data_IF_005313114805
#
_entry.id   IF_005313114805
#
_cell.length_a   1.000
_cell.length_b   1.000
_cell.length_c   1.000
_cell.angle_alpha   90.00
_cell.angle_beta   90.00
_cell.angle_gamma   90.00
#
_symmetry.space_group_name_H-M   'P 1'
#
loop_
_entity.id
_entity.type
_entity.pdbx_description
1 polymer ?
#
# COMPACT_ATOMS: atom_id res chain seq x y z
N UNK A 1 12.09 -53.63 43.14
CA UNK A 1 12.66 -53.11 41.53
C UNK A 1 14.14 -52.78 42.43
N UNK A 2 14.92 -53.09 41.36
CA UNK A 2 16.55 -52.87 41.71
C UNK A 2 16.93 -51.65 41.98
N UNK A 3 17.93 -51.30 42.89
CA UNK A 3 18.14 -49.73 43.10
C UNK A 3 19.22 -49.03 41.94
N UNK A 4 19.16 -50.39 41.18
CA UNK A 4 19.95 -49.92 39.81
C UNK A 4 19.01 -49.78 38.73
N UNK A 5 18.29 -50.14 38.70
CA UNK A 5 16.80 -49.64 37.56
C UNK A 5 16.19 -48.35 38.38
N UNK A 6 16.38 -47.71 39.33
CA UNK A 6 16.05 -46.60 39.40
C UNK A 6 17.02 -45.65 39.48
N UNK A 7 18.47 -45.71 39.33
CA UNK A 7 19.40 -44.82 39.29
C UNK A 7 19.48 -44.74 37.60
N UNK A 8 19.56 -46.16 37.06
CA UNK A 8 19.26 -45.57 35.24
C UNK A 8 18.20 -45.31 35.06
N UNK A 9 16.78 -45.09 35.24
CA UNK A 9 15.48 -44.30 34.97
C UNK A 9 15.98 -43.07 35.04
N UNK A 10 16.90 -42.70 36.80
CA UNK A 10 16.49 -40.88 36.72
C UNK A 10 17.87 -40.73 35.81
N UNK A 11 19.16 -41.04 35.83
CA UNK A 11 20.21 -40.65 34.51
C UNK A 11 19.19 -41.11 33.15
N UNK A 12 18.63 -41.56 32.73
CA UNK A 12 17.74 -41.58 31.33
C UNK A 12 17.20 -40.16 31.40
N UNK A 13 16.06 -40.18 32.21
CA UNK A 13 15.43 -38.57 32.23
C UNK A 13 16.47 -37.82 32.25
N UNK A 14 17.33 -37.42 33.30
CA UNK A 14 18.55 -36.66 33.01
C UNK A 14 18.89 -36.57 31.56
N UNK A 15 19.45 -36.92 31.14
CA UNK A 15 19.65 -36.96 29.84
C UNK A 15 18.77 -36.88 28.60
N UNK A 16 17.72 -37.01 28.55
CA UNK A 16 16.54 -36.32 27.78
C UNK A 16 16.22 -35.30 28.00
N UNK A 17 16.21 -34.57 29.41
CA UNK A 17 15.88 -33.49 30.03
C UNK A 17 17.11 -32.46 29.40
N UNK A 18 18.39 -32.74 28.90
CA UNK A 18 19.59 -32.13 28.45
C UNK A 18 19.38 -32.06 27.12
N UNK A 19 19.30 -33.14 26.47
CA UNK A 19 18.67 -33.52 24.81
C UNK A 19 17.75 -32.64 24.73
N UNK A 20 16.26 -32.48 25.30
CA UNK A 20 15.26 -31.65 25.22
C UNK A 20 15.70 -29.73 25.52
N UNK A 21 16.38 -29.65 26.52
CA UNK A 21 17.06 -28.44 27.05
C UNK A 21 17.91 -27.90 25.83
N UNK A 22 19.00 -28.64 24.96
CA UNK A 22 19.81 -28.28 24.18
C UNK A 22 18.51 -28.35 22.50
N UNK A 23 18.14 -28.83 22.55
CA UNK A 23 16.93 -29.02 21.37
C UNK A 23 15.84 -27.36 21.60
N UNK A 24 15.44 -26.74 22.94
CA UNK A 24 14.81 -25.82 22.86
C UNK A 24 16.09 -24.44 23.37
N UNK A 25 17.09 -24.95 22.86
CA UNK A 25 18.18 -23.09 22.86
C UNK A 25 17.41 -22.74 21.92
N UNK A 26 15.98 -21.62 21.85
CA UNK A 26 15.49 -20.98 21.05
C UNK A 26 16.76 -19.92 20.84
N UNK A 27 16.83 -19.84 18.86
CA UNK A 27 17.55 -18.76 18.68
C UNK A 27 17.61 -17.54 19.29
N UNK A 28 18.45 -17.05 19.89
CA UNK A 28 18.48 -15.15 20.74
C UNK A 28 18.08 -14.73 19.94
N UNK A 29 16.77 -13.78 19.66
CA UNK A 29 16.38 -12.90 19.11
C UNK A 29 17.87 -11.80 19.11
N UNK A 30 18.99 -11.56 20.07
CA UNK A 30 19.79 -11.34 19.87
C UNK A 30 20.97 -11.57 18.42
N UNK A 31 20.78 -12.69 18.15
CA UNK A 31 21.27 -13.31 17.35
C UNK A 31 20.76 -13.45 15.85
N UNK A 32 19.83 -12.33 15.60
CA UNK A 32 18.89 -12.24 14.36
C UNK A 32 19.32 -10.82 14.67
N UNK A 33 18.95 -10.63 12.81
CA UNK A 33 18.60 -9.00 12.08
C UNK A 33 17.46 -9.06 12.06
N UNK A 34 16.53 -8.31 12.68
CA UNK A 34 15.13 -8.32 12.25
C UNK A 34 15.23 -7.20 11.35
N UNK A 35 14.23 -6.98 10.02
CA UNK A 35 14.42 -6.55 8.88
C UNK A 35 12.76 -5.64 9.41
N UNK A 36 13.12 -4.54 9.10
CA UNK A 36 11.36 -4.00 9.24
C UNK A 36 11.08 -2.96 8.14
N UNK A 37 12.01 -3.11 6.86
CA UNK A 37 11.70 -2.93 5.59
C UNK A 37 12.57 -3.71 4.47
N UNK A 38 12.27 -3.70 3.39
CA UNK A 38 12.71 -4.18 2.15
C UNK A 38 12.74 -3.08 0.81
N UNK A 39 14.07 -2.53 0.58
CA UNK A 39 13.90 -2.15 -0.81
C UNK A 39 14.37 -3.17 -2.43
N UNK A 40 13.92 -2.83 -2.76
CA UNK A 40 14.35 -3.93 -4.59
C UNK A 40 15.12 -2.88 -5.30
N UNK A 41 16.03 -2.66 -5.45
CA UNK A 41 16.12 -1.83 -7.00
C UNK A 41 16.72 -2.70 -8.06
N UNK A 42 16.98 -2.10 -8.91
CA UNK A 42 17.79 -2.82 -10.19
C UNK A 42 19.63 -2.29 -10.07
N UNK A 43 20.34 -3.19 -10.54
CA UNK A 43 21.61 -2.83 -10.40
C UNK A 43 22.56 -3.42 -11.43
N UNK A 44 22.33 -3.26 -12.52
CA UNK A 44 22.57 -3.91 -13.92
C UNK A 44 22.27 -4.77 -13.93
N UNK A 45 22.69 -6.36 -13.88
CA UNK A 45 22.08 -7.76 -14.44
C UNK A 45 21.94 -7.89 -12.82
N UNK A 46 22.26 -7.42 -11.39
CA UNK A 46 21.84 -7.80 -10.05
C UNK A 46 20.96 -6.79 -9.72
N UNK A 47 20.27 -7.50 -8.78
CA UNK A 47 19.39 -6.22 -7.59
C UNK A 47 20.34 -6.05 -6.83
N UNK A 48 20.16 -4.64 -6.20
CA UNK A 48 20.38 -4.11 -5.15
C UNK A 48 19.30 -4.22 -3.76
N UNK A 49 19.83 -5.18 -2.90
CA UNK A 49 18.48 -5.24 -2.24
C UNK A 49 18.57 -3.92 -0.90
N UNK A 50 18.13 -3.56 -0.73
CA UNK A 50 18.13 -2.06 1.11
C UNK A 50 17.44 -3.16 2.15
N UNK A 51 18.04 -3.00 2.87
CA UNK A 51 17.33 -3.67 4.36
C UNK A 51 17.33 -2.47 5.97
N UNK A 52 15.94 -2.49 5.94
CA UNK A 52 16.05 -1.25 7.53
C UNK A 52 16.15 -2.05 8.27
N UNK A 53 17.11 -2.58 9.84
CA UNK A 53 17.48 -3.44 10.62
C UNK A 53 17.24 -2.79 11.50
N UNK A 54 16.54 -3.23 12.45
CA UNK A 54 16.31 -3.36 13.99
C UNK A 54 17.27 -3.05 14.60
N UNK A 55 17.74 -2.03 15.33
CA UNK A 55 19.08 -2.32 15.96
C UNK A 55 18.87 -1.68 17.54
N UNK A 56 19.09 -2.86 18.44
CA UNK A 56 18.66 -2.40 19.99
C UNK A 56 20.06 -1.17 20.40
N UNK A 57 19.51 -0.19 20.88
CA UNK A 57 20.58 0.97 21.28
C UNK A 57 21.63 0.29 22.20
N UNK A 58 22.58 0.38 22.39
CA UNK A 58 23.68 0.50 22.89
C UNK A 58 23.87 1.62 23.68
N UNK A 59 23.45 1.86 24.79
CA UNK A 59 24.04 2.75 25.27
C UNK A 59 22.93 3.40 26.75
N UNK A 60 23.33 3.68 27.97
CA UNK A 60 22.55 4.34 29.02
C UNK A 60 21.82 5.54 29.07
N UNK A 61 22.04 6.00 27.95
CA UNK A 61 21.09 7.38 27.96
C UNK A 61 20.35 7.78 27.08
N UNK A 62 19.89 6.84 26.25
CA UNK A 62 18.83 7.11 25.56
C UNK A 62 17.87 5.19 25.12
N UNK A 63 17.03 5.44 26.21
CA UNK A 63 15.55 3.92 25.85
C UNK A 63 14.98 4.38 24.32
N UNK A 64 15.90 3.97 23.75
CA UNK A 64 15.12 3.75 22.18
C UNK A 64 15.99 2.67 21.17
N UNK A 65 14.93 2.27 20.18
CA UNK A 65 15.24 1.10 19.30
C UNK A 65 15.60 2.21 17.89
N UNK A 66 16.80 1.76 17.30
CA UNK A 66 17.29 2.68 15.75
C UNK A 66 17.07 1.64 15.11
N UNK A 67 17.11 2.33 13.85
CA UNK A 67 17.26 1.47 12.56
C UNK A 67 18.40 1.57 11.91
N UNK A 68 18.75 0.38 11.57
CA UNK A 68 20.27 0.96 10.34
C UNK A 68 19.98 0.14 9.27
N UNK A 69 20.46 1.02 8.63
CA UNK A 69 20.52 0.01 6.93
C UNK A 69 21.35 -0.41 6.40
N UNK A 70 21.33 -1.45 5.84
CA UNK A 70 21.90 -2.65 4.92
C UNK A 70 21.79 -2.50 3.56
N UNK A 71 22.70 -2.57 2.95
CA UNK A 71 22.38 -3.11 1.43
C UNK A 71 23.32 -4.45 0.99
N UNK A 72 22.83 -5.39 0.32
CA UNK A 72 23.33 -6.32 -0.37
C UNK A 72 23.01 -6.97 -1.65
N UNK A 73 24.18 -6.70 -2.95
CA UNK A 73 23.52 -7.49 -3.86
C UNK A 73 23.44 -8.61 -4.31
N UNK A 74 22.57 -9.29 -5.29
CA UNK A 74 21.98 -10.49 -5.44
C UNK A 74 21.51 -10.82 -6.96
N UNK A 75 21.69 -11.79 -7.64
CA UNK A 75 20.84 -11.82 -8.52
C UNK A 75 19.06 -12.20 -8.54
N UNK A 76 18.99 -12.27 -7.01
CA UNK A 76 17.88 -12.51 -6.63
C UNK A 76 17.34 -12.12 -5.20
N UNK A 77 16.20 -11.87 -4.82
CA UNK A 77 16.67 -10.88 -3.16
C UNK A 77 16.65 -12.31 -2.32
N UNK A 78 16.54 -13.63 -2.63
CA UNK A 78 16.89 -14.25 -1.98
C UNK A 78 18.42 -14.33 -1.76
N UNK A 79 19.16 -14.21 -2.53
CA UNK A 79 20.32 -14.50 -2.54
C UNK A 79 21.22 -13.31 -2.07
N UNK A 80 20.55 -12.06 -2.22
CA UNK A 80 21.00 -10.33 -1.63
C UNK A 80 21.04 -10.85 0.19
N UNK A 81 19.44 -11.16 0.38
CA UNK A 81 19.30 -11.69 1.68
C UNK A 81 20.53 -12.62 2.28
N UNK A 82 20.73 -13.55 1.46
CA UNK A 82 21.83 -14.71 2.12
C UNK A 82 23.36 -13.54 2.66
N UNK A 83 23.29 -13.23 1.35
CA UNK A 83 24.92 -11.89 1.57
C UNK A 83 24.24 -11.31 2.73
N UNK A 84 23.65 -10.19 2.74
CA UNK A 84 23.06 -10.02 4.00
C UNK A 84 23.28 -10.41 5.22
N UNK A 85 23.07 -11.72 5.42
CA UNK A 85 23.20 -12.88 6.43
C UNK A 85 25.01 -12.77 6.68
N UNK A 86 25.79 -13.01 5.73
CA UNK A 86 26.92 -13.08 5.52
C UNK A 86 28.02 -11.75 6.03
N UNK A 87 27.32 -10.31 5.34
CA UNK A 87 28.28 -9.26 6.09
C UNK A 87 27.63 -9.06 7.64
N UNK A 88 26.76 -9.44 8.18
CA UNK A 88 26.09 -9.18 9.39
C UNK A 88 26.10 -9.83 10.02
N UNK A 89 26.60 -11.36 9.97
CA UNK A 89 26.96 -12.49 11.07
C UNK A 89 26.10 -12.78 11.72
N UNK A 90 24.23 -12.27 11.00
CA UNK A 90 23.21 -12.72 12.22
C UNK A 90 22.24 -13.11 11.02
N UNK A 91 21.53 -13.96 11.57
CA UNK A 91 20.26 -14.29 10.59
C UNK A 91 19.47 -13.25 9.87
N UNK A 92 19.46 -13.10 8.91
CA UNK A 92 18.13 -12.27 8.40
C UNK A 92 16.88 -12.71 8.98
N UNK A 93 16.02 -11.98 9.47
CA UNK A 93 14.41 -11.98 9.86
C UNK A 93 13.62 -11.19 9.14
N UNK A 94 13.14 -12.09 8.26
CA UNK A 94 11.77 -11.18 7.33
C UNK A 94 10.32 -11.01 7.95
N UNK A 95 10.29 -11.89 9.36
CA UNK A 95 9.20 -12.35 10.22
C UNK A 95 8.28 -10.81 10.24
N UNK A 96 9.61 -9.81 10.79
CA UNK A 96 8.31 -8.35 11.16
C UNK A 96 8.79 -7.32 10.15
N UNK A 97 8.88 -7.91 8.88
CA UNK A 97 8.94 -6.73 7.79
C UNK A 97 7.48 -6.26 7.32
N UNK A 98 7.51 -5.34 7.45
CA UNK A 98 5.95 -4.29 7.13
C UNK A 98 5.96 -3.47 6.01
N UNK A 99 7.45 -3.49 5.50
CA UNK A 99 7.16 -2.84 3.96
C UNK A 99 7.98 -3.34 3.04
N UNK A 100 7.73 -3.55 1.59
CA UNK A 100 8.20 -3.19 0.69
C UNK A 100 8.05 -2.73 -0.50
N UNK A 101 8.92 -1.82 -1.01
CA UNK A 101 9.62 -0.66 -1.93
C UNK A 101 10.27 -1.27 -2.89
N UNK A 102 9.67 -1.18 -4.30
CA UNK A 102 10.31 -1.38 -5.49
C UNK A 102 10.62 0.28 -5.81
N UNK A 103 11.76 0.41 -6.54
CA UNK A 103 12.26 0.86 -7.21
C UNK A 103 11.94 1.26 -8.65
N UNK A 104 11.71 2.29 -9.15
CA UNK A 104 11.38 3.26 -10.43
C UNK A 104 12.03 1.98 -11.61
N UNK A 105 13.08 1.84 -11.61
CA UNK A 105 13.46 0.75 -12.73
C UNK A 105 13.79 -0.64 -12.57
N UNK A 106 13.48 -1.14 -11.59
CA UNK A 106 13.24 -2.51 -10.99
C UNK A 106 11.72 -2.74 -11.83
N UNK A 107 10.40 -2.41 -11.02
CA UNK A 107 9.25 -1.95 -11.47
C UNK A 107 9.27 -1.90 -12.99
N UNK A 108 9.67 -0.94 -13.27
CA UNK A 108 9.39 -0.67 -14.94
C UNK A 108 9.87 -1.73 -15.97
N UNK A 109 10.98 -2.28 -15.81
CA UNK A 109 12.28 -3.28 -16.39
C UNK A 109 12.44 -4.62 -16.73
N UNK A 110 11.34 -5.30 -15.28
CA UNK A 110 11.36 -6.47 -14.69
C UNK A 110 10.24 -6.77 -14.80
N UNK A 111 9.99 -8.32 -14.93
CA UNK A 111 8.79 -9.00 -14.33
C UNK A 111 9.10 -9.39 -12.95
N UNK A 112 8.86 -8.93 -11.72
CA UNK A 112 9.32 -9.30 -10.65
C UNK A 112 8.34 -10.53 -9.97
N UNK A 113 7.81 -11.49 -10.94
CA UNK A 113 7.24 -12.56 -10.76
C UNK A 113 7.92 -13.50 -9.52
N UNK A 114 9.12 -13.47 -9.54
CA UNK A 114 10.14 -13.95 -8.35
C UNK A 114 10.02 -14.03 -7.53
N UNK A 115 10.33 -12.29 -7.13
CA UNK A 115 10.55 -11.52 -6.17
C UNK A 115 8.91 -11.69 -5.31
N UNK A 116 8.18 -11.60 -6.17
CA UNK A 116 6.57 -12.28 -5.45
C UNK A 116 6.38 -13.35 -5.00
N UNK A 117 6.87 -14.39 -5.71
CA UNK A 117 6.61 -15.66 -5.52
C UNK A 117 7.68 -16.01 -4.39
N UNK A 118 9.23 -15.67 -4.45
CA UNK A 118 9.80 -15.63 -3.41
C UNK A 118 8.82 -15.16 -1.84
N UNK A 119 8.80 -13.85 -1.72
CA UNK A 119 7.94 -13.26 -0.85
C UNK A 119 6.78 -13.79 -0.37
N UNK A 120 5.66 -14.28 -1.41
CA UNK A 120 4.55 -15.15 -0.93
C UNK A 120 4.68 -16.95 -0.70
N UNK A 121 5.95 -17.14 -1.05
CA UNK A 121 6.17 -18.77 -0.36
C UNK A 121 6.75 -18.92 1.03
N UNK A 122 7.68 -17.48 1.22
CA UNK A 122 8.90 -17.45 2.67
C UNK A 122 8.11 -17.73 3.69
N UNK A 123 8.16 -18.61 4.62
CA UNK A 123 7.34 -19.05 5.87
C UNK A 123 7.43 -18.15 6.59
N UNK A 124 8.59 -17.09 6.69
CA UNK A 124 9.06 -16.09 7.87
C UNK A 124 8.61 -14.73 6.72
N UNK A 125 7.86 -14.45 5.80
CA UNK A 125 7.41 -12.87 5.42
C UNK A 125 5.95 -12.91 5.82
N UNK A 126 4.94 -11.96 6.39
CA UNK A 126 3.96 -11.60 6.22
C UNK A 126 3.34 -11.80 5.39
N UNK A 127 2.00 -11.84 4.50
CA UNK A 127 0.87 -11.57 3.71
C UNK A 127 0.54 -10.27 4.04
N UNK A 128 0.58 -10.02 5.39
CA UNK A 128 -0.01 -8.71 5.61
C UNK A 128 0.94 -7.12 5.35
N UNK A 129 2.03 -7.46 4.69
CA UNK A 129 3.01 -6.54 4.59
C UNK A 129 2.56 -5.66 3.26
N UNK A 130 2.88 -4.02 3.71
CA UNK A 130 2.46 -3.21 2.68
C UNK A 130 3.37 -3.42 1.62
N UNK A 131 3.01 -3.36 0.75
CA UNK A 131 4.48 -3.14 -0.67
C UNK A 131 3.81 -2.06 -1.63
N UNK A 132 4.69 -1.17 -2.20
CA UNK A 132 4.35 -0.44 -2.86
C UNK A 132 5.80 0.12 -3.81
N UNK A 133 5.87 1.04 -4.89
CA UNK A 133 6.60 1.25 -5.40
C UNK A 133 7.17 2.85 -5.02
N UNK A 134 8.39 3.26 -5.44
CA UNK A 134 8.85 4.88 -5.47
C UNK A 134 9.53 5.52 -6.92
N UNK A 135 9.48 6.41 -6.59
CA UNK A 135 9.74 7.24 -7.66
C UNK A 135 11.61 6.98 -7.47
N UNK A 136 12.49 6.76 -8.82
CA UNK A 136 13.61 6.88 -8.37
C UNK A 136 14.05 5.47 -7.37
N UNK A 137 15.11 5.71 -6.58
CA UNK A 137 15.48 4.58 -6.27
C UNK A 137 14.97 3.99 -4.56
N UNK A 138 14.60 2.88 -4.24
CA UNK A 138 14.49 2.57 -3.34
C UNK A 138 15.16 2.45 -1.87
N UNK A 139 16.59 2.52 -2.07
CA UNK A 139 18.28 2.74 -1.42
C UNK A 139 17.91 4.31 -0.76
N UNK A 140 17.54 5.03 -2.23
CA UNK A 140 17.87 6.45 -1.57
C UNK A 140 16.66 7.07 -0.56
N UNK A 141 15.36 6.23 -0.50
CA UNK A 141 14.19 6.41 -0.15
C UNK A 141 14.59 5.89 1.48
N UNK A 142 14.93 4.75 1.97
CA UNK A 142 15.24 4.67 2.71
C UNK A 142 16.75 5.05 3.44
N UNK A 143 17.15 5.93 2.36
CA UNK A 143 18.00 6.87 2.94
C UNK A 143 17.81 8.42 3.34
N UNK A 144 16.59 8.90 3.21
CA UNK A 144 15.94 9.93 3.92
C UNK A 144 15.84 10.04 4.85
N UNK A 145 16.24 9.18 5.86
CA UNK A 145 15.84 9.14 7.29
C UNK A 145 15.64 10.51 8.41
N UNK A 146 16.30 11.29 7.58
CA UNK A 146 16.20 12.84 8.36
C UNK A 146 14.65 13.08 8.38
N UNK A 147 13.44 13.12 6.99
CA UNK A 147 12.66 13.65 6.77
C UNK A 147 11.55 12.62 7.94
N UNK A 148 11.58 11.41 8.44
CA UNK A 148 11.23 10.51 9.28
C UNK A 148 11.17 10.61 10.67
N UNK A 149 10.44 9.72 11.22
CA UNK A 149 11.13 9.55 12.79
C UNK A 149 11.84 8.14 12.86
N UNK A 150 12.34 7.71 13.49
CA UNK A 150 13.17 6.35 14.23
C UNK A 150 13.20 5.49 13.22
N UNK A 151 12.12 5.35 12.42
CA UNK A 151 12.26 4.28 11.46
C UNK A 151 11.49 4.27 9.82
N UNK A 152 12.22 4.37 8.62
CA UNK A 152 11.43 4.99 7.96
C UNK A 152 10.42 3.93 7.35
N UNK A 153 10.62 2.63 7.67
CA UNK A 153 9.07 1.66 7.14
C UNK A 153 7.90 2.27 7.66
N UNK A 154 8.32 1.40 9.34
CA UNK A 154 7.19 2.23 10.04
C UNK A 154 6.30 3.76 9.90
N UNK A 155 7.24 4.24 9.50
CA UNK A 155 6.95 5.81 9.30
C UNK A 155 5.96 6.19 7.77
N UNK A 156 6.21 5.48 6.96
CA UNK A 156 6.02 4.77 5.16
C UNK A 156 4.51 3.93 5.50
N UNK A 157 4.51 3.15 6.35
CA UNK A 157 3.23 2.42 6.44
C UNK A 157 2.10 3.26 7.15
N UNK A 158 2.63 3.75 8.16
CA UNK A 158 1.44 5.14 8.61
C UNK A 158 1.43 5.50 8.13
N UNK A 159 1.47 6.53 6.87
CA UNK A 159 1.51 7.25 5.95
C UNK A 159 0.52 6.94 5.01
N UNK A 160 0.71 5.68 4.36
CA UNK A 160 -0.10 4.81 3.30
C UNK A 160 -1.30 4.60 4.11
N UNK A 161 -1.47 4.24 5.43
CA UNK A 161 -2.67 3.87 6.23
C UNK A 161 -3.57 4.98 6.18
N UNK A 162 -2.97 6.50 6.66
CA UNK A 162 -3.56 7.56 6.97
C UNK A 162 -3.87 8.46 5.67
N UNK A 163 -3.53 8.00 4.48
CA UNK A 163 -3.92 8.51 3.37
C UNK A 163 -4.70 7.90 2.61
N UNK A 164 -4.85 6.21 2.79
CA UNK A 164 -5.84 5.61 2.21
C UNK A 164 -7.47 5.87 3.63
N UNK A 165 -7.10 6.37 4.22
CA UNK A 165 -8.47 7.39 4.85
C UNK A 165 -8.87 8.42 4.40
N UNK A 166 -7.75 9.39 4.24
CA UNK A 166 -8.00 10.68 3.73
C UNK A 166 -8.39 11.17 2.78
N UNK A 167 -7.52 10.09 1.61
CA UNK A 167 -7.14 11.09 0.15
C UNK A 167 -7.58 9.50 -0.71
N UNK A 168 -7.97 8.69 0.28
CA UNK A 168 -8.66 7.78 -0.72
C UNK A 168 -8.22 6.67 -1.88
N UNK A 169 -6.66 6.66 -2.08
CA UNK A 169 -6.27 5.25 -2.39
C UNK A 169 -6.07 4.16 -1.10
N UNK A 170 -6.72 2.81 -1.62
CA UNK A 170 -6.40 1.81 -0.53
C UNK A 170 -5.18 1.47 -1.00
N UNK A 171 -4.28 1.54 0.41
CA UNK A 171 -2.87 0.52 0.42
C UNK A 171 -2.91 -0.70 0.10
N UNK A 172 -2.15 -1.49 -0.71
CA UNK A 172 -2.18 -2.45 -0.94
C UNK A 172 -1.09 -3.41 -0.22
N UNK A 173 -1.37 -4.47 0.19
CA UNK A 173 -0.60 -5.45 1.04
C UNK A 173 -0.03 -6.45 -0.22
N UNK A 174 0.65 -7.13 0.37
CA UNK A 174 1.06 -8.84 -0.59
C UNK A 174 0.17 -9.43 -0.93
N UNK A 175 -0.76 -10.28 -0.36
CA UNK A 175 -1.82 -10.90 -0.19
C UNK A 175 -2.66 -10.38 -1.25
N UNK A 176 -3.39 -8.48 -0.64
CA UNK A 176 -4.08 -8.50 -1.83
C UNK A 176 -3.73 -8.33 -3.59
N UNK A 177 -2.17 -7.99 -3.73
CA UNK A 177 -1.58 -7.93 -4.90
C UNK A 177 -1.30 -9.14 -5.51
N UNK A 178 -0.80 -10.42 -4.75
CA UNK A 178 -1.14 -11.50 -5.38
C UNK A 178 -2.12 -12.17 -5.73
N UNK A 179 -3.47 -11.44 -5.17
CA UNK A 179 -4.49 -11.97 -5.16
C UNK A 179 -5.18 -11.81 -6.63
N UNK A 180 -5.05 -10.07 -6.93
CA UNK A 180 -5.29 -9.58 -8.22
C UNK A 180 -4.51 -9.75 -9.39
N UNK A 181 -3.33 -10.53 -9.17
CA UNK A 181 -2.89 -11.13 -10.24
C UNK A 181 -2.80 -12.36 -10.66
N UNK A 182 -3.69 -13.18 -9.75
CA UNK A 182 -4.50 -14.57 -10.01
C UNK A 182 -6.08 -14.18 -10.64
N UNK A 183 -6.10 -12.81 -10.45
CA UNK A 183 -7.88 -12.69 -11.03
C UNK A 183 -7.91 -12.80 -12.25
N UNK A 184 -9.04 -12.72 -12.88
CA UNK A 184 -9.29 -12.98 -14.32
C UNK A 184 -8.76 -11.69 -15.29
N UNK A 185 -8.83 -10.62 -14.43
CA UNK A 185 -7.98 -9.42 -15.15
C UNK A 185 -6.27 -9.11 -14.92
N UNK A 186 -6.24 -10.16 -14.20
CA UNK A 186 -4.91 -10.37 -13.61
C UNK A 186 -4.23 -9.03 -14.11
N UNK A 187 -4.81 -7.89 -13.46
CA UNK A 187 -4.62 -6.39 -13.00
C UNK A 187 -4.51 -6.55 -11.66
N UNK A 188 -3.17 -5.91 -11.39
CA UNK A 188 -3.27 -5.21 -9.72
C UNK A 188 -2.59 -3.74 -9.65
N UNK A 189 -2.61 -3.37 -8.96
CA UNK A 189 -1.80 -2.22 -8.55
C UNK A 189 -0.93 -1.80 -7.28
N UNK A 190 0.13 -1.04 -7.47
CA UNK A 190 0.61 -1.09 -6.38
C UNK A 190 0.97 0.62 -6.08
N UNK A 191 0.73 1.54 -4.59
CA UNK A 191 1.02 2.63 -4.59
C UNK A 191 2.20 3.00 -4.41
N UNK A 192 1.93 4.56 -5.53
CA UNK A 192 3.66 5.14 -5.90
C UNK A 192 3.89 5.88 -4.78
N UNK A 193 4.90 5.68 -4.02
CA UNK A 193 5.99 6.55 -3.04
C UNK A 193 6.67 7.89 -3.93
N UNK A 194 6.46 9.21 -3.69
CA UNK A 194 7.15 9.80 -4.61
C UNK A 194 8.11 11.05 -3.32
N UNK A 195 9.48 11.15 -3.24
CA UNK A 195 9.52 12.55 -2.39
C UNK A 195 9.82 13.74 -3.19
N UNK A 196 9.41 14.64 -2.32
CA UNK A 196 9.14 16.25 -2.93
C UNK A 196 10.06 16.96 -1.95
N UNK A 197 10.83 17.22 -2.82
CA UNK A 197 12.02 18.50 -1.89
C UNK A 197 11.50 19.25 -1.57
N UNK A 198 11.27 20.46 -0.34
CA UNK A 198 10.81 21.46 -0.12
C UNK A 198 11.71 22.71 -1.01
N UNK A 199 11.58 23.42 -1.85
CA UNK A 199 12.06 24.53 -2.82
C UNK A 199 12.27 26.29 -1.39
N UNK A 200 11.28 26.10 -0.22
CA UNK A 200 12.03 26.92 -0.03
C UNK A 200 12.84 26.53 1.34
N UNK A 201 14.33 25.87 1.18
CA UNK A 201 14.91 26.30 2.22
C UNK A 201 14.80 27.28 3.06
N UNK A 202 14.14 27.29 4.41
CA UNK A 202 14.04 28.04 5.52
C UNK A 202 15.31 28.37 5.96
N UNK A 203 16.23 29.51 5.52
CA UNK A 203 17.88 29.24 6.10
C UNK A 203 17.73 29.19 7.73
N UNK A 204 16.68 29.55 8.01
CA UNK A 204 16.83 29.94 9.55
C UNK A 204 16.61 29.13 10.53
N UNK A 205 16.20 27.31 9.77
CA UNK A 205 15.74 26.64 10.74
C UNK A 205 16.42 25.02 9.81
N UNK A 206 17.45 24.68 10.42
CA UNK A 206 18.62 23.49 9.73
C UNK A 206 17.56 22.24 10.19
N UNK A 207 17.02 22.53 11.15
CA UNK A 207 16.29 20.81 11.53
C UNK A 207 14.80 20.49 10.95
N UNK A 208 14.47 21.55 10.21
CA UNK A 208 12.81 21.22 9.78
C UNK A 208 13.33 20.43 8.28
N UNK A 209 12.12 19.38 8.07
CA UNK A 209 12.50 17.93 7.15
C UNK A 209 12.84 18.87 6.04
N UNK A 210 13.86 18.73 4.91
CA UNK A 210 14.12 19.08 3.44
C UNK A 210 12.81 18.70 2.39
N UNK A 211 12.06 17.72 2.86
CA UNK A 211 10.76 17.33 2.18
C UNK A 211 9.83 16.68 2.26
N UNK A 212 8.74 15.94 1.82
CA UNK A 212 8.10 15.17 2.35
C UNK A 212 7.48 13.99 1.38
N UNK A 213 6.68 12.66 1.56
CA UNK A 213 6.00 11.96 0.68
C UNK A 213 4.89 12.06 0.25
N UNK A 214 4.94 12.01 -0.59
CA UNK A 214 3.95 11.79 -1.36
C UNK A 214 3.17 10.26 -2.14
N UNK A 215 1.99 10.24 -1.91
CA UNK A 215 1.40 8.95 -2.43
C UNK A 215 -0.11 9.16 -3.12
N UNK A 216 -0.02 9.90 -4.05
CA UNK A 216 -0.98 10.27 -5.10
C UNK A 216 -0.93 9.54 -6.21
N UNK A 217 -0.60 8.92 -6.60
CA UNK A 217 -0.57 8.05 -7.40
C UNK A 217 -0.22 6.57 -7.53
N UNK A 218 -0.61 5.44 -8.77
CA UNK A 218 -0.27 3.86 -8.12
C UNK A 218 0.30 3.98 -9.79
N UNK A 219 1.32 2.78 -9.42
CA UNK A 219 1.67 1.66 -10.75
C UNK A 219 0.80 0.51 -11.37
N UNK A 220 0.59 0.60 -12.20
CA UNK A 220 -0.36 -1.03 -12.83
C UNK A 220 0.38 -1.75 -12.77
N UNK A 221 0.30 -3.26 -13.11
CA UNK A 221 0.72 -4.39 -13.47
C UNK A 221 -0.22 -5.30 -13.56
N UNK A 222 0.28 -5.92 -14.55
CA UNK A 222 -1.15 -6.84 -15.09
C UNK A 222 0.56 -8.50 -15.61
N UNK A 223 -0.11 -9.42 -14.32
CA UNK A 223 1.09 -10.91 -14.82
C UNK A 223 2.10 -10.50 -14.16
N UNK A 224 2.26 -9.36 -13.35
CA UNK A 224 3.56 -9.21 -12.21
C UNK A 224 4.21 -8.32 -13.38
N UNK A 225 3.55 -7.40 -14.42
CA UNK A 225 4.76 -6.86 -15.30
C UNK A 225 4.16 -5.52 -15.52
N UNK A 226 4.77 -4.19 -15.01
CA UNK A 226 4.30 -2.84 -15.42
C UNK A 226 3.31 -2.44 -16.61
N UNK A 227 2.63 -1.62 -16.32
CA UNK A 227 1.68 -1.29 -17.43
C UNK A 227 1.63 0.02 -17.18
N UNK A 228 1.38 0.86 -16.88
CA UNK A 228 1.54 2.69 -16.83
C UNK A 228 1.49 2.79 -15.19
N UNK A 229 1.42 4.28 -15.23
CA UNK A 229 1.33 5.06 -13.86
C UNK A 229 -0.17 6.03 -14.09
N UNK A 230 -0.60 5.24 -13.45
CA UNK A 230 -1.97 6.74 -13.28
C UNK A 230 -1.72 7.65 -12.06
N UNK A 231 -1.65 8.65 -12.19
CA UNK A 231 -1.04 9.96 -11.90
C UNK A 231 -2.49 10.34 -10.59
N UNK A 232 -2.01 11.49 -10.09
CA UNK A 232 -2.81 12.13 -8.66
C UNK A 232 -3.93 12.59 -9.07
N UNK A 233 -4.32 12.93 -10.62
CA UNK A 233 -5.40 13.16 -11.28
C UNK A 233 -6.66 12.25 -11.36
N UNK A 234 -6.33 11.48 -12.13
CA UNK A 234 -7.38 9.95 -12.76
C UNK A 234 -6.75 9.27 -11.29
N UNK A 235 -6.16 9.24 -10.53
CA UNK A 235 -6.47 8.27 -8.94
C UNK A 235 -7.66 9.14 -8.42
N UNK A 236 -7.90 10.21 -8.50
CA UNK A 236 -9.00 10.20 -7.80
C UNK A 236 -10.14 10.06 -8.41
N UNK A 237 -10.13 9.64 -9.79
CA UNK A 237 -11.45 8.90 -10.56
C UNK A 237 -11.38 7.62 -9.81
N UNK A 238 -10.25 6.95 -10.05
CA UNK A 238 -10.09 5.11 -9.39
C UNK A 238 -10.55 4.98 -7.88
N UNK A 239 -10.21 6.31 -7.12
CA UNK A 239 -10.64 6.27 -5.67
C UNK A 239 -11.97 6.40 -5.65
N UNK A 240 -12.68 6.85 -6.14
CA UNK A 240 -14.17 7.18 -6.39
C UNK A 240 -15.08 5.72 -6.37
N UNK A 241 -14.46 4.74 -7.59
CA UNK A 241 -15.26 3.59 -7.82
C UNK A 241 -14.08 2.49 -7.62
N UNK A 242 -13.27 2.77 -6.12
CA UNK A 242 -12.92 1.48 -5.46
C UNK A 242 -13.39 1.01 -4.40
N UNK A 243 -13.52 -0.16 -4.03
CA UNK A 243 -14.86 -0.24 -2.68
C UNK A 243 -14.50 0.08 -1.59
N UNK A 244 -13.47 0.75 -1.19
CA UNK A 244 -12.63 0.42 0.15
C UNK A 244 -12.49 1.89 0.95
N UNK A 245 -12.85 2.39 0.29
CA UNK A 245 -12.38 3.92 1.23
C UNK A 245 -13.52 5.12 0.95
N UNK A 246 -13.47 5.84 2.08
CA UNK A 246 -14.42 6.89 2.10
C UNK A 246 -13.08 8.01 2.58
N UNK A 247 -13.36 9.26 1.96
CA UNK A 247 -12.68 10.32 2.70
C UNK A 247 -12.18 11.49 0.88
N UNK A 248 -12.99 11.16 0.09
CA UNK A 248 -13.02 11.53 -1.10
C UNK A 248 -13.31 13.29 -0.21
N UNK A 249 -12.80 14.56 -0.91
CA UNK A 249 -12.90 15.88 -1.13
C UNK A 249 -13.49 16.54 -1.92
N UNK A 250 -14.45 17.24 -2.23
CA UNK A 250 -14.92 17.85 -3.39
C UNK A 250 -15.14 19.46 -3.03
N UNK A 251 -14.13 20.55 -4.05
CA UNK A 251 -14.11 21.91 -3.73
C UNK A 251 -15.18 22.31 -4.73
N UNK A 252 -16.30 22.99 -4.06
CA UNK A 252 -17.70 23.65 -4.83
C UNK A 252 -17.68 24.99 -4.14
N UNK A 253 -18.02 25.94 -5.57
CA UNK A 253 -18.21 27.28 -5.36
C UNK A 253 -19.66 27.80 -4.77
N UNK A 254 -19.70 28.19 -3.74
CA UNK A 254 -21.46 28.44 -3.35
C UNK A 254 -21.22 30.02 -3.28
N UNK A 255 -21.82 30.53 -4.29
CA UNK A 255 -21.77 32.26 -4.75
C UNK A 255 -20.19 32.71 -4.38
N UNK A 256 -19.62 33.50 -3.61
CA UNK A 256 -18.42 34.39 -3.29
C UNK A 256 -17.84 32.93 -2.80
N UNK A 257 -17.94 31.93 -1.72
CA UNK A 257 -17.81 31.12 -1.48
C UNK A 257 -17.24 29.77 -1.68
N UNK A 258 -16.03 29.58 -1.32
CA UNK A 258 -15.43 27.36 -1.35
C UNK A 258 -16.38 27.03 -0.82
N UNK A 259 -16.83 25.97 -0.80
CA UNK A 259 -16.94 25.06 0.38
C UNK A 259 -17.11 23.71 0.23
N UNK A 260 -15.94 23.05 1.18
CA UNK A 260 -15.25 21.42 0.68
C UNK A 260 -16.72 20.72 1.54
N UNK A 261 -16.88 19.99 0.75
CA UNK A 261 -17.76 18.86 0.63
C UNK A 261 -17.19 17.20 0.60
N UNK A 262 -17.26 16.59 1.63
CA UNK A 262 -17.04 15.47 2.27
C UNK A 262 -17.19 14.22 1.89
N UNK A 263 -16.89 13.41 1.51
CA UNK A 263 -17.56 12.17 1.12
C UNK A 263 -17.81 10.91 1.99
N UNK A 264 -18.91 11.19 3.21
CA UNK A 264 -18.83 10.16 4.04
C UNK A 264 -18.97 8.56 3.95
N UNK A 265 -19.57 8.16 3.09
CA UNK A 265 -19.99 6.80 2.25
C UNK A 265 -19.81 6.33 0.70
N UNK A 266 -19.78 5.81 0.40
CA UNK A 266 -20.10 5.46 -1.20
C UNK A 266 -20.01 3.56 -1.19
N UNK A 267 -21.08 3.50 -1.92
CA UNK A 267 -21.66 2.51 -2.77
C UNK A 267 -21.24 2.26 -4.12
N UNK A 268 -20.53 1.17 -4.75
CA UNK A 268 -20.18 1.25 -5.95
C UNK A 268 -20.62 -0.09 -6.17
N UNK A 269 -21.81 -0.55 -7.48
CA UNK A 269 -22.44 -1.91 -8.33
C UNK A 269 -22.08 -1.93 -9.34
N UNK A 270 -21.32 -2.71 -9.68
CA UNK A 270 -20.83 -2.79 -11.34
C UNK A 270 -21.82 -4.09 -11.91
N UNK A 271 -22.71 -4.12 -12.77
CA UNK A 271 -23.25 -5.03 -13.31
C UNK A 271 -23.12 -5.19 -14.96
N UNK A 272 -23.70 -6.19 -15.45
CA UNK A 272 -24.10 -6.35 -16.78
C UNK A 272 -25.47 -5.83 -17.44
N UNK A 273 -26.00 -5.02 -18.34
CA UNK A 273 -27.17 -4.22 -18.90
C UNK A 273 -27.58 -5.49 -19.82
N UNK A 274 -28.46 -5.33 -20.52
CA UNK A 274 -29.13 -6.27 -21.89
C UNK A 274 -28.63 -6.55 -22.65
N UNK A 275 -27.33 -5.47 -23.12
CA UNK A 275 -26.51 -5.43 -24.22
C UNK A 275 -25.24 -6.05 -24.09
N UNK A 276 -24.75 -6.70 -22.97
CA UNK A 276 -23.51 -6.69 -22.90
C UNK A 276 -22.58 -5.98 -22.45
N UNK A 277 -23.05 -4.46 -21.96
CA UNK A 277 -22.32 -3.70 -21.49
C UNK A 277 -22.03 -3.56 -19.84
N UNK A 278 -21.44 -2.90 -19.51
CA UNK A 278 -20.89 -2.39 -18.34
C UNK A 278 -21.46 -1.48 -17.10
N UNK A 279 -22.33 -1.44 -16.64
CA UNK A 279 -23.08 -0.48 -15.83
C UNK A 279 -22.62 -0.14 -14.86
N UNK A 280 -21.88 0.91 -14.67
CA UNK A 280 -20.97 1.54 -12.70
C UNK A 280 -22.30 2.22 -12.37
N UNK A 281 -22.82 1.70 -11.11
CA UNK A 281 -23.40 2.42 -10.41
C UNK A 281 -22.75 3.15 -9.31
N UNK A 282 -22.70 4.20 -9.18
CA UNK A 282 -21.87 4.84 -8.04
C UNK A 282 -22.79 5.99 -7.18
N UNK A 283 -23.03 5.60 -6.30
CA UNK A 283 -24.04 6.42 -4.68
C UNK A 283 -22.87 6.88 -3.69
N UNK A 284 -22.89 8.23 -3.79
CA UNK A 284 -21.75 9.05 -3.05
C UNK A 284 -22.94 9.45 -2.05
N UNK A 285 -22.93 9.44 -0.75
CA UNK A 285 -23.35 10.24 0.88
C UNK A 285 -22.50 11.32 1.21
N UNK A 286 -22.59 12.40 1.24
CA UNK A 286 -21.43 13.65 1.41
C UNK A 286 -22.05 14.64 2.59
N UNK A 287 -21.32 14.91 3.24
CA UNK A 287 -21.47 16.44 4.10
C UNK A 287 -20.80 17.48 3.67
N UNK A 288 -21.18 18.69 4.17
CA UNK A 288 -19.84 19.47 4.32
C UNK A 288 -19.09 19.28 5.37
N UNK A 289 -17.91 19.84 5.02
CA UNK A 289 -16.79 19.74 5.74
C UNK A 289 -17.28 20.51 6.86
N UNK A 290 -16.79 20.52 8.30
CA UNK A 290 -17.04 21.53 9.45
C UNK A 290 -15.84 22.68 8.95
N UNK A 291 -16.13 23.62 8.23
CA UNK A 291 -15.56 25.03 8.24
C UNK A 291 -14.86 25.34 9.55
N UNK A 292 -13.75 25.92 9.69
CA UNK A 292 -13.14 26.41 10.75
C UNK A 292 -13.15 27.62 11.01
N UNK A 293 -14.59 28.47 10.18
CA UNK A 293 -15.24 29.30 10.78
C UNK A 293 -14.56 29.54 12.19
N UNK A 294 -13.65 30.39 12.59
CA UNK A 294 -13.98 31.14 13.84
C UNK A 294 -14.47 32.39 13.83
N UNK A 295 -16.05 31.85 13.72
CA UNK A 295 -17.18 32.98 14.12
C UNK A 295 -17.14 33.21 15.04
N UNK A 296 -16.64 33.94 16.34
CA UNK A 296 -16.69 34.20 17.79
C UNK A 296 -17.92 34.04 18.54
N UNK A 297 -18.52 33.23 18.49
CA UNK A 297 -19.68 32.58 19.43
C UNK A 297 -19.71 31.26 20.13
N UNK A 298 -20.19 31.32 21.70
CA UNK A 298 -19.60 30.61 22.43
C UNK A 298 -19.87 29.52 22.27
N UNK A 299 -19.24 28.38 23.04
CA UNK A 299 -18.78 26.85 23.44
C UNK A 299 -20.43 26.06 23.32
N UNK A 300 -21.46 26.52 23.24
CA UNK A 300 -23.02 25.86 23.27
C UNK A 300 -23.87 26.10 22.17
N UNK A 301 -22.93 26.64 20.81
CA UNK A 301 -23.78 26.68 19.97
C UNK A 301 -24.06 25.63 19.29
N UNK A 302 -25.33 24.62 19.36
CA UNK A 302 -25.88 23.50 18.73
C UNK A 302 -25.65 24.07 16.96
N UNK A 303 -24.54 23.78 16.57
CA UNK A 303 -24.92 24.24 14.76
C UNK A 303 -25.54 23.66 14.70
N UNK A 304 -26.79 23.96 13.82
CA UNK A 304 -27.69 23.26 12.54
C UNK A 304 -26.82 23.03 11.78
N UNK A 305 -26.96 21.56 11.46
CA UNK A 305 -26.30 21.47 9.72
C UNK A 305 -26.73 22.54 8.79
N UNK A 306 -26.02 22.68 8.28
CA UNK A 306 -26.48 23.62 7.08
C UNK A 306 -26.63 22.42 6.12
N UNK A 307 -28.39 21.94 5.83
CA UNK A 307 -28.25 21.32 4.25
C UNK A 307 -27.22 22.03 3.42
N UNK A 308 -26.85 20.94 2.61
CA UNK A 308 -26.10 21.33 1.12
C UNK A 308 -26.68 21.46 0.55
N UNK A 309 -27.17 22.78 -0.30
CA UNK A 309 -27.56 23.04 -1.42
C UNK A 309 -28.00 22.33 -2.94
N UNK A 310 -28.68 21.82 -3.06
CA UNK A 310 -29.29 20.72 -4.32
C UNK A 310 -28.06 21.23 -5.31
N UNK A 311 -27.78 22.55 -5.54
CA UNK A 311 -26.83 23.10 -6.49
C UNK A 311 -25.17 22.27 -6.60
N UNK A 312 -24.88 22.35 -5.17
CA UNK A 312 -23.54 22.06 -4.59
C UNK A 312 -23.72 20.41 -4.93
N UNK A 313 -24.84 19.82 -4.55
CA UNK A 313 -24.88 18.50 -4.91
C UNK A 313 -24.65 17.50 -6.55
N UNK A 314 -25.74 19.14 -7.38
CA UNK A 314 -25.11 18.87 -8.76
C UNK A 314 -24.28 18.88 -9.08
N UNK A 315 -23.48 19.97 -8.62
CA UNK A 315 -21.62 20.12 -8.91
C UNK A 315 -20.59 18.96 -8.35
N UNK A 316 -21.05 18.64 -7.05
CA UNK A 316 -20.05 17.60 -6.77
C UNK A 316 -20.66 16.04 -7.86
N UNK A 317 -21.28 16.12 -8.22
CA UNK A 317 -21.69 15.08 -8.94
C UNK A 317 -21.14 14.79 -10.30
N UNK A 318 -21.41 16.09 -10.60
CA UNK A 318 -20.75 16.70 -12.12
C UNK A 318 -19.16 16.50 -12.22
N UNK A 319 -18.75 17.01 -10.48
CA UNK A 319 -17.23 16.50 -10.73
C UNK A 319 -16.77 14.93 -10.93
N UNK A 320 -17.26 14.30 -9.89
CA UNK A 320 -17.38 12.69 -9.80
C UNK A 320 -17.58 12.29 -11.14
N UNK A 321 -18.53 11.99 -11.55
CA UNK A 321 -18.45 11.83 -13.35
C UNK A 321 -17.52 11.85 -14.48
N UNK A 322 -17.06 13.18 -14.26
CA UNK A 322 -15.72 13.69 -15.05
C UNK A 322 -14.59 12.94 -14.65
N UNK A 323 -14.60 12.69 -13.37
CA UNK A 323 -12.93 12.28 -12.55
C UNK A 323 -13.48 10.64 -13.03
N UNK A 324 -14.14 10.25 -13.02
CA UNK A 324 -14.25 8.72 -12.83
C UNK A 324 -14.46 8.52 -14.94
N UNK A 325 -15.00 9.02 -15.41
CA UNK A 325 -15.08 9.01 -16.95
C UNK A 325 -13.63 9.42 -17.51
N UNK A 326 -12.67 10.20 -16.72
CA UNK A 326 -11.98 10.54 -17.59
C UNK A 326 -10.75 9.35 -16.97
N UNK A 327 -10.56 8.30 -15.85
CA UNK A 327 -9.79 7.62 -15.39
C UNK A 327 -10.49 5.97 -16.00
N UNK A 328 -11.44 6.25 -16.58
CA UNK A 328 -11.90 4.92 -17.20
C UNK A 328 -11.85 4.63 -18.48
N UNK A 329 -11.80 5.91 -19.13
CA UNK A 329 -10.97 6.28 -20.66
C UNK A 329 -9.79 5.44 -20.39
N UNK A 330 -8.78 6.36 -19.28
CA UNK A 330 -7.72 5.77 -19.42
C UNK A 330 -7.26 4.33 -19.15
N UNK A 331 -8.29 3.42 -18.42
CA UNK A 331 -7.88 2.35 -18.38
C UNK A 331 -8.43 1.71 -19.38
N UNK A 332 -9.06 2.08 -20.66
CA UNK A 332 -9.74 1.34 -21.61
C UNK A 332 -8.64 1.76 -22.55
N UNK A 333 -7.78 2.62 -22.55
CA UNK A 333 -6.63 3.32 -23.47
C UNK A 333 -5.41 2.29 -23.54
N UNK A 334 -5.08 1.92 -21.97
CA UNK A 334 -3.95 1.22 -21.76
C UNK A 334 -4.28 -0.20 -21.68
N UNK A 335 -5.65 -1.03 -21.62
CA UNK A 335 -6.52 -1.99 -21.39
C UNK A 335 -5.52 -2.75 -20.59
N UNK A 336 -6.37 -2.33 -19.10
CA UNK A 336 -6.02 -2.57 -17.75
C UNK A 336 -7.37 -2.82 -16.99
N UNK A 337 -7.84 -3.46 -15.97
CA UNK A 337 -8.80 -4.13 -15.19
C UNK A 337 -8.38 -3.57 -13.84
N UNK A 338 -8.74 -2.65 -13.39
CA UNK A 338 -8.06 -2.61 -11.63
C UNK A 338 -9.27 -2.20 -11.10
N UNK A 339 -10.76 -2.41 -11.85
CA UNK A 339 -11.68 -2.34 -10.95
C UNK A 339 -13.19 -3.43 -11.40
N UNK A 340 -12.24 -4.50 -11.90
CA UNK A 340 -12.92 -5.31 -11.89
C UNK A 340 -13.48 -5.73 -13.15
N UNK A 341 -14.30 -5.51 -13.74
CA UNK A 341 -15.06 -5.27 -14.80
C UNK A 341 -15.58 -6.27 -15.39
N UNK A 342 -14.45 -7.37 -15.44
CA UNK A 342 -14.12 -8.67 -16.32
C UNK A 342 -14.98 -9.48 -15.12
N UNK A 343 -15.42 -9.14 -13.47
CA UNK A 343 -15.88 -9.99 -12.54
C UNK A 343 -17.79 -9.97 -13.26
N UNK A 344 -18.05 -8.98 -13.80
CA UNK A 344 -19.27 -8.66 -14.12
C UNK A 344 -19.60 -10.11 -15.26
N UNK A 345 -19.08 -9.89 -16.31
CA UNK A 345 -19.29 -10.59 -17.19
C UNK A 345 -19.14 -12.49 -16.51
N UNK A 346 -18.35 -12.33 -15.80
CA UNK A 346 -17.82 -14.12 -15.00
C UNK A 346 -18.87 -14.81 -14.27
N UNK A 347 -20.00 -13.05 -13.56
CA UNK A 347 -21.17 -13.49 -13.17
C UNK A 347 -22.33 -14.13 -13.76
N UNK A 348 -22.09 -13.62 -14.88
CA UNK A 348 -23.17 -13.74 -15.96
C UNK A 348 -23.02 -14.98 -16.72
N UNK A 349 -21.57 -15.18 -17.11
CA UNK A 349 -21.06 -16.15 -18.14
C UNK A 349 -20.37 -16.98 -17.59
N UNK A 350 -19.98 -17.11 -16.31
CA UNK A 350 -19.14 -18.89 -16.10
C UNK A 350 -17.52 -17.81 -16.46
N UNK A 351 -16.62 -18.99 -16.09
CA UNK A 351 -15.31 -18.66 -16.84
C UNK A 351 -15.05 -19.65 -17.71
N UNK A 352 -15.68 -18.80 -19.22
CA UNK A 352 -15.51 -19.05 -20.49
C UNK A 352 -14.28 -18.43 -21.01
N UNK A 353 -13.74 -19.31 -22.15
CA UNK A 353 -12.27 -18.61 -22.59
C UNK A 353 -12.22 -17.45 -22.64
N UNK A 354 -13.10 -16.93 -23.83
CA UNK A 354 -13.69 -15.52 -24.41
C UNK A 354 -13.76 -14.35 -23.37
N UNK A 355 -14.18 -15.33 -22.36
CA UNK A 355 -14.31 -13.94 -20.96
C UNK A 355 -13.01 -13.63 -20.39
N UNK A 356 -12.12 -14.66 -20.82
CA UNK A 356 -10.84 -14.09 -19.82
C UNK A 356 -9.66 -13.38 -21.24
N UNK A 357 -10.46 -13.37 -22.49
CA UNK A 357 -9.63 -12.46 -23.18
C UNK A 357 -10.44 -11.48 -24.01
N UNK A 358 -11.08 -11.53 -23.04
CA UNK A 358 -11.94 -10.01 -23.42
C UNK A 358 -10.89 -8.68 -22.92
N UNK A 359 -10.97 -7.67 -24.04
CA UNK A 359 -10.29 -6.60 -24.16
C UNK A 359 -11.51 -5.58 -23.16
N UNK A 360 -10.29 -4.59 -22.24
CA UNK A 360 -11.29 -3.67 -21.38
C UNK A 360 -11.91 -2.30 -22.54
N UNK A 361 -10.99 -2.35 -23.55
CA UNK A 361 -11.23 -1.65 -24.92
C UNK A 361 -12.63 -1.56 -25.51
N UNK A 362 -12.82 -3.22 -25.66
CA UNK A 362 -14.13 -3.38 -26.17
C UNK A 362 -15.17 -3.45 -25.17
N UNK A 363 -15.53 -2.91 -24.29
CA UNK A 363 -16.38 -3.13 -23.13
C UNK A 363 -17.24 -1.92 -23.09
N UNK A 364 -18.49 -1.90 -24.09
CA UNK A 364 -19.30 -0.39 -23.04
C UNK A 364 -19.39 -0.14 -21.91
N UNK A 365 -18.94 0.92 -21.25
CA UNK A 365 -19.47 1.09 -19.86
C UNK A 365 -20.38 2.52 -19.94
N UNK A 366 -21.15 2.38 -19.07
CA UNK A 366 -22.67 3.49 -18.41
C UNK A 366 -22.08 3.28 -17.44
N UNK A 367 -22.37 4.78 -17.11
CA UNK A 367 -21.63 5.77 -15.82
C UNK A 367 -23.10 6.27 -14.87
N UNK A 368 -23.44 5.59 -13.76
CA UNK A 368 -24.52 6.36 -13.23
C UNK A 368 -24.28 7.07 -11.76
N UNK A 369 -23.88 8.10 -11.57
CA UNK A 369 -23.44 8.75 -10.20
C UNK A 369 -24.72 9.20 -9.81
N UNK A 370 -24.83 9.00 -8.50
CA UNK A 370 -26.05 9.67 -7.90
C UNK A 370 -25.72 10.59 -6.25
N UNK A 371 -25.70 11.55 -5.78
CA UNK A 371 -25.31 11.97 -4.71
C UNK A 371 -26.24 12.40 -3.57
N UNK A 372 -25.99 12.17 -2.33
CA UNK A 372 -27.24 12.15 -1.31
C UNK A 372 -26.63 13.02 -0.19
N UNK A 373 -27.12 13.86 0.52
CA UNK A 373 -27.22 14.47 1.17
C UNK A 373 -27.21 13.75 2.77
N UNK A 374 -26.13 13.63 3.05
CA UNK A 374 -26.56 12.95 5.02
C UNK A 374 -27.56 13.72 5.92
#
# INVERSE_FOLDING_TARGET
MNTLKRIFVVVLVFVLAEVIAISFKGNDILDRSIVLGLGVDKAGEELLVTAEILSPGNGSEQVGTYSKIVTARGKTVAEAIRVMTEQTGKETSLGQCVLVVFGEEYFTQQDFSDTISYLSSSNSFKESSSICCCLGSAQDLFNKTEALSRSVSLSLVRMLREQAQNVAIPSNVLLQFVRSQRELSCTGYLNLIRYVSSENQDVQNPDKPQGFFLYDSVAVFCQNKFVCLVDSDLTKGFALIANKVTGNTFICQQGSENVTVVVNSKKVGVSLNEQDGVTIKVTLTVSRARADSVESGGIFSSKQRKQIPQETMDNVQKQAEEQIQQFLRYQQQYNFDIVNLHQAYRKKYGSKPWVCQLSTTDIPITLQVEVKAR
#
